data_IF_006944112898
#
_entry.id   IF_006944112898
#
_cell.length_a   1.000
_cell.length_b   1.000
_cell.length_c   1.000
_cell.angle_alpha   90.00
_cell.angle_beta   90.00
_cell.angle_gamma   90.00
#
_symmetry.space_group_name_H-M   'P 1'
#
loop_
_entity.id
_entity.type
_entity.pdbx_description
1 polymer ?
#
# COMPACT_ATOMS: atom_id res chain seq x y z
N UNK A 1 -8.39 61.20 60.51
CA UNK A 1 -7.15 59.56 61.04
C UNK A 1 -8.05 58.91 59.69
N UNK A 2 -7.27 58.38 58.29
CA UNK A 2 -8.19 57.43 57.27
C UNK A 2 -8.11 56.21 57.74
N UNK A 3 -9.34 55.70 57.78
CA UNK A 3 -9.60 54.42 58.48
C UNK A 3 -9.92 53.53 57.13
N UNK A 4 -9.10 52.17 57.69
CA UNK A 4 -9.12 50.99 56.45
C UNK A 4 -10.60 50.64 55.47
N UNK A 5 -11.46 50.65 56.36
CA UNK A 5 -12.76 51.18 55.27
C UNK A 5 -12.74 51.74 54.67
N UNK A 6 -12.02 53.36 54.52
CA UNK A 6 -12.23 54.15 53.85
C UNK A 6 -11.31 53.76 52.88
N UNK A 7 -9.89 53.32 52.88
CA UNK A 7 -9.00 53.31 51.92
C UNK A 7 -9.53 51.76 50.93
N UNK A 8 -10.36 50.89 51.46
CA UNK A 8 -11.51 49.80 50.58
C UNK A 8 -12.21 50.31 49.77
N UNK A 9 -13.20 51.33 50.10
CA UNK A 9 -14.04 52.15 49.39
C UNK A 9 -13.65 52.68 48.72
N UNK A 10 -12.69 53.71 48.96
CA UNK A 10 -11.78 54.42 47.69
C UNK A 10 -11.07 53.35 46.61
N UNK A 11 -10.49 52.43 47.39
CA UNK A 11 -10.06 51.33 45.99
C UNK A 11 -11.54 50.98 45.22
N UNK A 12 -12.40 50.29 45.71
CA UNK A 12 -13.24 49.77 45.10
C UNK A 12 -13.59 51.38 44.07
N UNK A 13 -14.00 52.04 44.22
CA UNK A 13 -14.22 53.51 43.52
C UNK A 13 -13.57 53.63 42.41
N UNK A 14 -12.03 53.42 42.77
CA UNK A 14 -10.82 53.79 41.63
C UNK A 14 -11.18 52.66 40.76
N UNK A 15 -11.53 51.32 40.75
CA UNK A 15 -11.67 50.41 39.92
C UNK A 15 -12.48 50.61 39.09
N UNK A 16 -14.04 50.98 39.58
CA UNK A 16 -15.46 51.38 38.73
C UNK A 16 -14.72 52.75 37.71
N UNK A 17 -14.44 53.81 38.38
CA UNK A 17 -13.51 54.89 37.54
C UNK A 17 -13.04 54.00 36.22
N UNK A 18 -12.03 53.09 36.54
CA UNK A 18 -10.84 52.48 35.52
C UNK A 18 -11.27 51.91 35.07
N UNK A 19 -12.64 51.27 35.27
CA UNK A 19 -13.27 50.04 34.28
C UNK A 19 -14.13 51.71 33.22
N UNK A 20 -14.87 52.34 33.37
CA UNK A 20 -15.78 53.06 33.12
C UNK A 20 -14.72 53.67 32.11
N UNK A 21 -13.61 54.10 32.14
CA UNK A 21 -12.42 55.00 31.42
C UNK A 21 -12.16 54.03 30.47
N UNK A 22 -11.62 52.39 30.47
CA UNK A 22 -11.39 51.62 29.68
C UNK A 22 -12.32 51.32 28.67
N UNK A 23 -13.52 51.25 28.80
CA UNK A 23 -14.81 51.31 28.22
C UNK A 23 -14.88 52.68 27.57
N UNK A 24 -15.00 53.58 27.81
CA UNK A 24 -14.96 54.91 26.52
C UNK A 24 -13.71 54.73 25.82
N UNK A 25 -13.07 54.16 26.13
CA UNK A 25 -11.86 53.78 24.88
C UNK A 25 -12.01 52.91 24.44
N UNK A 26 -12.88 51.87 24.47
CA UNK A 26 -13.51 50.64 23.91
C UNK A 26 -13.71 51.17 22.27
N UNK A 27 -13.27 51.41 20.87
CA UNK A 27 -14.27 51.34 20.05
C UNK A 27 -14.07 50.07 19.10
N UNK A 28 -15.02 49.42 19.19
CA UNK A 28 -15.17 48.30 18.58
C UNK A 28 -14.81 48.49 16.85
N UNK A 29 -15.12 49.43 16.79
CA UNK A 29 -14.43 49.77 15.17
C UNK A 29 -12.99 49.81 14.75
N UNK A 30 -12.55 49.76 15.90
CA UNK A 30 -10.58 49.82 15.86
C UNK A 30 -10.52 49.05 16.39
N UNK A 31 -10.66 47.77 15.94
CA UNK A 31 -10.05 45.96 16.17
C UNK A 31 -9.03 45.88 15.51
N UNK A 32 -7.88 45.82 15.87
CA UNK A 32 -6.42 45.50 15.80
C UNK A 32 -6.40 44.26 15.19
N UNK A 33 -6.37 44.25 13.80
CA UNK A 33 -5.90 42.96 12.78
C UNK A 33 -4.70 42.34 12.79
N UNK A 34 -4.82 41.48 13.87
CA UNK A 34 -3.43 40.78 14.01
C UNK A 34 -2.87 39.99 12.65
N UNK A 35 -1.34 40.47 12.48
CA UNK A 35 -0.89 39.26 11.09
C UNK A 35 -1.01 38.14 11.61
N UNK A 36 -0.89 37.37 10.21
CA UNK A 36 -1.67 36.08 10.40
C UNK A 36 -0.44 35.47 10.70
N UNK A 37 0.82 35.40 10.74
CA UNK A 37 2.04 34.96 12.12
C UNK A 37 1.25 34.56 13.34
N UNK A 38 0.84 35.95 13.55
CA UNK A 38 0.42 36.02 15.38
C UNK A 38 -0.43 35.27 15.24
N UNK A 39 -1.34 35.38 14.87
CA UNK A 39 -2.49 34.64 15.04
C UNK A 39 -2.10 32.84 14.79
N UNK A 40 -1.67 32.45 13.96
CA UNK A 40 -0.79 31.07 14.02
C UNK A 40 -0.48 30.71 14.84
N UNK A 41 0.75 31.58 15.11
CA UNK A 41 1.31 31.51 16.67
C UNK A 41 0.20 31.21 18.24
N UNK A 42 -0.64 32.80 18.10
CA UNK A 42 -1.87 31.83 18.88
C UNK A 42 -2.44 31.03 19.24
N UNK A 43 -3.29 30.29 18.11
CA UNK A 43 -3.94 29.49 18.26
C UNK A 43 -2.97 28.12 18.02
N UNK A 44 -1.46 28.30 18.10
CA UNK A 44 -1.01 27.06 18.26
C UNK A 44 -0.76 26.69 19.63
N UNK A 45 -0.54 28.40 20.61
CA UNK A 45 -0.44 28.30 22.21
C UNK A 45 -1.30 28.15 22.51
N UNK A 46 -2.84 28.27 22.62
CA UNK A 46 -4.16 27.86 22.90
C UNK A 46 -4.51 26.42 22.71
N UNK A 47 -4.00 25.63 21.74
CA UNK A 47 -3.74 24.47 21.41
C UNK A 47 -3.16 23.29 22.75
N UNK A 48 -2.11 24.00 22.38
CA UNK A 48 -1.05 23.95 23.51
C UNK A 48 -1.79 23.64 25.21
N UNK A 49 -2.38 25.04 25.28
CA UNK A 49 -2.69 25.00 26.67
C UNK A 49 -4.01 24.46 27.14
N UNK A 50 -4.88 24.17 25.64
CA UNK A 50 -6.08 23.23 26.02
C UNK A 50 -6.05 21.95 25.95
N UNK A 51 -4.59 21.21 25.51
CA UNK A 51 -4.34 20.11 25.83
C UNK A 51 -2.88 19.35 26.54
N UNK A 52 -2.68 20.34 27.74
CA UNK A 52 -1.37 19.96 28.06
C UNK A 52 -0.89 18.59 28.18
N UNK A 53 -1.76 17.67 28.72
CA UNK A 53 -1.78 16.00 28.71
C UNK A 53 -1.68 15.18 28.18
N UNK A 54 -2.00 15.84 26.77
CA UNK A 54 -1.95 15.00 25.52
C UNK A 54 -0.71 15.75 24.74
N UNK A 55 0.07 16.30 25.02
CA UNK A 55 1.63 16.94 24.53
C UNK A 55 2.19 16.02 25.41
N UNK A 56 2.26 16.06 26.23
CA UNK A 56 3.20 15.64 27.40
C UNK A 56 2.90 13.94 27.62
N UNK A 57 2.08 13.23 27.12
CA UNK A 57 2.08 12.04 26.80
C UNK A 57 2.53 11.85 25.97
N UNK A 58 1.56 12.02 24.63
CA UNK A 58 2.41 11.62 23.20
C UNK A 58 4.18 12.31 23.43
N UNK A 59 4.66 13.10 23.96
CA UNK A 59 6.15 13.24 24.06
C UNK A 59 7.00 11.87 24.60
N UNK A 60 6.32 11.93 25.44
CA UNK A 60 6.65 10.28 26.71
C UNK A 60 6.42 9.18 25.73
N UNK A 61 5.06 8.78 25.00
CA UNK A 61 4.88 7.70 24.07
C UNK A 61 6.16 7.61 23.22
N UNK A 62 6.31 8.84 22.82
CA UNK A 62 7.10 8.77 21.21
C UNK A 62 8.91 8.24 21.69
N UNK A 63 9.11 8.88 23.15
CA UNK A 63 10.43 8.86 24.12
C UNK A 63 10.42 7.08 24.02
N UNK A 64 9.28 6.28 24.35
CA UNK A 64 9.17 5.60 24.96
C UNK A 64 9.29 4.46 23.21
N UNK A 65 8.83 4.50 22.72
CA UNK A 65 9.11 3.72 21.08
C UNK A 65 10.18 3.84 20.32
N UNK A 66 10.64 5.12 20.56
CA UNK A 66 12.10 5.38 20.01
C UNK A 66 12.84 4.46 21.23
N UNK A 67 12.70 4.06 22.01
CA UNK A 67 13.85 3.83 23.01
C UNK A 67 13.48 1.90 22.48
N UNK A 68 12.23 1.82 22.71
CA UNK A 68 12.26 0.36 22.00
C UNK A 68 13.03 0.14 20.75
N UNK A 69 12.80 0.78 19.67
CA UNK A 69 13.21 0.45 18.32
C UNK A 69 14.50 0.44 18.45
N UNK A 70 15.16 1.83 18.99
CA UNK A 70 16.86 1.18 19.42
C UNK A 70 17.33 0.25 19.84
N UNK A 71 17.11 -0.29 20.99
CA UNK A 71 17.34 -1.21 21.95
C UNK A 71 16.52 -2.82 21.32
N UNK A 72 15.58 -2.69 20.56
CA UNK A 72 15.45 -3.94 19.62
C UNK A 72 16.61 -4.02 18.32
N UNK A 73 16.77 -3.07 17.71
CA UNK A 73 17.79 -2.35 16.49
C UNK A 73 19.08 -3.21 16.48
N UNK A 74 19.67 -2.57 18.24
CA UNK A 74 20.74 -3.06 19.10
C UNK A 74 20.85 -4.32 19.12
N UNK A 75 19.87 -4.76 19.43
CA UNK A 75 19.85 -6.51 20.22
C UNK A 75 19.82 -7.39 18.59
N UNK A 76 19.08 -7.53 17.43
CA UNK A 76 19.05 -7.90 16.08
C UNK A 76 20.53 -7.24 15.60
N UNK A 77 21.35 -6.39 16.23
CA UNK A 77 22.22 -6.21 15.30
C UNK A 77 23.53 -6.80 16.47
N UNK A 78 23.63 -7.34 17.02
CA UNK A 78 24.80 -7.83 18.21
C UNK A 78 24.00 -9.25 18.33
N UNK A 79 23.06 -9.72 18.24
CA UNK A 79 22.59 -11.19 18.40
C UNK A 79 21.85 -11.87 17.37
N UNK A 80 23.34 -12.62 16.75
CA UNK A 80 23.18 -13.56 15.88
C UNK A 80 21.60 -14.37 15.79
N UNK A 81 21.38 -14.81 16.64
CA UNK A 81 20.21 -15.88 16.60
C UNK A 81 18.61 -15.18 16.74
N UNK A 82 18.70 -14.18 17.77
CA UNK A 82 17.91 -13.25 17.49
C UNK A 82 17.65 -12.39 15.91
N UNK A 83 18.89 -12.42 15.41
CA UNK A 83 18.62 -12.24 13.78
C UNK A 83 18.51 -13.04 12.78
N UNK A 84 18.87 -14.36 13.24
CA UNK A 84 18.41 -15.12 12.69
C UNK A 84 17.38 -16.03 12.86
N UNK A 85 16.45 -15.75 13.88
CA UNK A 85 15.54 -16.13 13.87
C UNK A 85 14.10 -14.80 13.45
N UNK A 86 14.38 -13.70 13.61
CA UNK A 86 14.10 -12.22 13.09
C UNK A 86 13.35 -12.24 11.23
N UNK A 87 15.57 -12.67 10.76
CA UNK A 87 15.01 -12.48 9.31
C UNK A 87 14.34 -14.34 8.75
N UNK A 88 14.58 -15.24 9.82
CA UNK A 88 13.73 -16.46 9.01
C UNK A 88 12.32 -16.58 9.31
N UNK A 89 11.84 -15.52 10.49
CA UNK A 89 10.31 -15.35 10.55
C UNK A 89 9.94 -14.48 9.23
N UNK A 90 10.74 -13.44 8.80
CA UNK A 90 10.50 -12.74 7.48
C UNK A 90 10.32 -13.46 6.21
N UNK A 91 11.11 -14.70 5.86
CA UNK A 91 11.58 -15.12 5.26
C UNK A 91 10.24 -16.54 5.02
N UNK A 92 10.18 -16.94 6.37
CA UNK A 92 8.51 -17.65 6.18
C UNK A 92 7.13 -16.72 5.53
N UNK A 93 7.32 -15.89 5.78
CA UNK A 93 6.34 -14.77 5.31
C UNK A 93 6.11 -14.63 4.24
N UNK A 94 7.64 -14.25 3.56
CA UNK A 94 7.99 -14.26 2.29
C UNK A 94 7.79 -15.65 1.90
N UNK A 95 8.03 -16.46 1.61
CA UNK A 95 8.17 -17.95 0.98
C UNK A 95 6.72 -18.10 0.52
N UNK A 96 5.64 -17.70 1.23
CA UNK A 96 4.26 -18.11 0.78
C UNK A 96 4.45 -17.62 -0.39
N UNK A 97 4.88 -16.29 -0.93
CA UNK A 97 4.26 -15.71 -1.98
C UNK A 97 6.02 -15.43 -2.63
N UNK A 98 5.90 -15.72 -3.97
CA UNK A 98 6.88 -14.78 -5.10
C UNK A 98 6.10 -13.32 -5.65
N UNK A 99 7.10 -12.49 -5.75
CA UNK A 99 6.98 -11.23 -5.94
C UNK A 99 8.00 -11.05 -7.52
N UNK A 100 7.18 -10.99 -8.44
CA UNK A 100 7.67 -11.15 -9.76
C UNK A 100 7.81 -9.43 -10.31
N UNK A 101 8.84 -8.65 -10.13
CA UNK A 101 9.57 -7.52 -10.28
C UNK A 101 9.93 -7.47 -11.83
N UNK A 102 9.05 -7.25 -12.68
CA UNK A 102 9.72 -6.99 -14.07
C UNK A 102 10.32 -5.34 -14.50
N UNK A 103 11.58 -5.46 -14.33
CA UNK A 103 12.24 -4.41 -14.86
C UNK A 103 12.69 -4.57 -16.20
N UNK A 104 12.14 -3.03 -16.96
CA UNK A 104 12.82 -3.36 -18.47
C UNK A 104 12.31 -1.52 -18.77
N UNK A 105 13.61 -1.14 -19.44
CA UNK A 105 13.35 0.30 -19.48
C UNK A 105 12.64 0.88 -20.72
N UNK A 106 12.22 -0.15 -21.75
CA UNK A 106 11.81 -0.30 -22.83
C UNK A 106 10.59 0.47 -23.05
N UNK A 107 10.24 1.80 -22.82
CA UNK A 107 9.28 2.34 -23.31
C UNK A 107 9.14 1.90 -24.91
N UNK A 108 7.91 0.82 -25.14
CA UNK A 108 7.13 1.21 -26.44
C UNK A 108 5.88 1.11 -26.43
N UNK A 109 5.38 2.23 -27.12
CA UNK A 109 4.56 2.93 -27.85
C UNK A 109 3.86 2.11 -28.74
N UNK A 110 3.22 1.34 -27.78
CA UNK A 110 2.37 0.04 -28.56
C UNK A 110 0.66 -0.24 -28.09
N UNK A 111 -0.07 -0.01 -29.41
CA UNK A 111 -1.57 -0.45 -29.20
C UNK A 111 -1.89 -1.59 -28.69
N UNK A 112 -2.40 -1.35 -27.66
CA UNK A 112 -3.40 -3.04 -26.87
C UNK A 112 -3.56 -3.62 -27.93
N UNK A 113 -2.63 -4.89 -27.82
CA UNK A 113 -2.65 -5.96 -28.32
C UNK A 113 -3.31 -7.11 -27.52
N UNK A 114 -4.26 -7.43 -28.47
CA UNK A 114 -5.24 -8.40 -27.81
C UNK A 114 -4.73 -9.94 -27.74
N UNK A 115 -3.99 -10.30 -26.81
CA UNK A 115 -3.76 -12.02 -26.46
C UNK A 115 -4.91 -12.36 -26.22
N UNK A 116 -5.10 -13.89 -26.75
CA UNK A 116 -5.70 -15.17 -26.53
C UNK A 116 -5.68 -16.24 -27.27
N UNK A 117 -5.34 -17.43 -26.08
CA UNK A 117 -5.03 -18.69 -26.63
C UNK A 117 -5.90 -19.13 -27.73
N UNK A 118 -5.33 -19.26 -28.64
CA UNK A 118 -6.14 -20.28 -30.27
C UNK A 118 -6.16 -21.57 -30.20
N UNK A 119 -5.42 -22.09 -28.85
CA UNK A 119 -6.19 -23.77 -28.57
C UNK A 119 -6.47 -23.63 -27.06
N UNK A 120 -7.76 -24.22 -26.18
CA UNK A 120 -8.46 -24.48 -25.24
C UNK A 120 -8.79 -26.02 -25.18
N UNK A 121 -8.50 -26.60 -23.84
CA UNK A 121 -9.35 -27.54 -23.84
C UNK A 121 -10.81 -27.81 -24.06
N UNK A 122 -10.94 -29.15 -24.42
CA UNK A 122 -12.68 -29.00 -24.81
C UNK A 122 -13.26 -28.75 -23.86
N UNK A 123 -14.72 -28.12 -24.08
CA UNK A 123 -15.64 -27.69 -23.45
C UNK A 123 -14.87 -25.67 -22.48
N UNK A 124 -13.77 -25.33 -22.91
CA UNK A 124 -13.66 -23.95 -22.30
C UNK A 124 -14.52 -22.99 -23.21
N UNK A 125 -15.05 -22.05 -22.62
CA UNK A 125 -15.37 -21.10 -23.79
C UNK A 125 -14.93 -19.70 -22.64
N UNK A 126 -14.67 -18.54 -23.45
CA UNK A 126 -14.58 -17.42 -22.90
C UNK A 126 -15.86 -16.44 -22.16
N UNK A 127 -15.73 -16.45 -20.77
CA UNK A 127 -16.60 -16.06 -19.61
C UNK A 127 -16.77 -14.45 -19.12
N UNK A 128 -15.63 -14.30 -19.17
CA UNK A 128 -15.65 -12.85 -18.59
C UNK A 128 -14.16 -12.15 -18.67
N UNK A 129 -14.39 -10.92 -19.73
CA UNK A 129 -13.12 -9.88 -19.76
C UNK A 129 -13.25 -8.90 -19.09
N UNK A 130 -11.85 -8.62 -18.38
CA UNK A 130 -11.82 -6.89 -17.46
C UNK A 130 -10.60 -6.78 -18.51
N UNK A 131 -10.94 -5.26 -18.59
CA UNK A 131 -9.81 -4.63 -19.50
C UNK A 131 -9.47 -3.25 -18.84
N UNK A 132 -8.60 -2.99 -18.37
CA UNK A 132 -8.12 -1.59 -18.32
C UNK A 132 -6.89 -1.04 -19.21
N UNK A 133 -6.15 0.41 -18.81
CA UNK A 133 -5.17 0.71 -19.81
C UNK A 133 -3.87 -0.23 -20.30
N UNK A 134 -3.55 -0.98 -18.77
CA UNK A 134 -2.46 -1.63 -19.46
C UNK A 134 -2.41 -3.27 -18.90
N UNK A 135 -3.24 -3.39 -18.48
CA UNK A 135 -3.95 -5.08 -17.40
C UNK A 135 -4.84 -5.42 -18.67
N UNK A 136 -4.89 -6.68 -18.87
CA UNK A 136 -6.05 -7.88 -18.97
C UNK A 136 -6.62 -8.60 -18.77
N UNK A 137 -7.46 -9.22 -17.88
CA UNK A 137 -7.70 -10.11 -17.16
C UNK A 137 -8.98 -10.84 -17.98
N UNK A 138 -8.55 -12.22 -18.43
CA UNK A 138 -9.51 -12.76 -19.14
C UNK A 138 -10.06 -14.53 -18.55
N UNK A 139 -11.26 -15.12 -18.58
CA UNK A 139 -11.56 -16.06 -17.88
C UNK A 139 -12.48 -16.77 -18.67
N UNK A 140 -11.75 -17.79 -18.69
CA UNK A 140 -12.18 -19.10 -19.55
C UNK A 140 -12.56 -19.99 -18.86
N UNK A 141 -14.75 -20.62 -18.87
CA UNK A 141 -14.89 -21.69 -17.74
C UNK A 141 -15.46 -22.91 -18.77
N UNK A 142 -15.53 -24.17 -18.56
CA UNK A 142 -16.16 -25.19 -18.76
C UNK A 142 -17.61 -25.54 -18.03
N UNK A 143 -18.38 -26.43 -18.88
CA UNK A 143 -20.10 -26.52 -17.98
C UNK A 143 -19.89 -27.08 -16.80
N UNK A 144 -18.84 -27.78 -16.08
CA UNK A 144 -18.55 -27.83 -15.06
C UNK A 144 -17.98 -27.03 -13.63
N UNK A 145 -18.16 -25.33 -14.52
CA UNK A 145 -17.55 -24.97 -13.49
C UNK A 145 -16.03 -24.39 -13.02
N UNK A 146 -15.11 -25.20 -14.16
CA UNK A 146 -13.99 -25.18 -13.85
C UNK A 146 -13.06 -23.86 -14.95
N UNK A 147 -12.22 -23.05 -13.70
CA UNK A 147 -11.91 -22.06 -14.85
C UNK A 147 -10.23 -21.90 -15.16
N UNK A 148 -10.04 -21.30 -16.22
CA UNK A 148 -8.93 -21.17 -16.74
C UNK A 148 -8.85 -19.69 -16.35
N UNK A 149 -7.86 -18.74 -16.35
CA UNK A 149 -7.64 -17.41 -16.18
C UNK A 149 -6.06 -16.89 -16.58
N UNK A 150 -6.53 -15.93 -17.52
CA UNK A 150 -5.15 -15.91 -18.41
C UNK A 150 -5.14 -14.05 -18.19
N UNK A 151 -4.12 -13.42 -17.50
CA UNK A 151 -3.69 -12.22 -17.02
C UNK A 151 -2.47 -12.30 -17.79
N UNK A 152 -2.52 -10.94 -18.28
CA UNK A 152 -1.35 -10.12 -18.93
C UNK A 152 -1.51 -8.57 -18.70
N UNK A 153 -0.30 -8.04 -18.69
CA UNK A 153 0.23 -6.57 -18.41
C UNK A 153 1.24 -6.58 -19.25
N UNK A 154 0.31 -5.54 -20.29
CA UNK A 154 1.90 -4.26 -21.33
C UNK A 154 2.53 -3.59 -20.93
N UNK A 155 3.46 -3.59 -20.83
CA UNK A 155 5.20 -2.47 -20.23
C UNK A 155 4.67 -2.82 -18.50
N UNK A 156 5.27 -4.08 -18.54
CA UNK A 156 4.83 -4.18 -16.44
C UNK A 156 6.19 -3.33 -16.21
N UNK A 157 6.23 -2.45 -16.05
CA UNK A 157 7.40 -1.07 -15.64
C UNK A 157 6.52 -1.09 -14.26
N UNK A 158 6.62 -1.36 -13.26
CA UNK A 158 6.47 -1.12 -11.66
C UNK A 158 5.38 -2.29 -10.91
N UNK A 159 4.75 -3.39 -11.78
CA UNK A 159 4.11 -3.84 -11.51
C UNK A 159 4.24 -5.09 -11.05
N UNK A 160 4.18 -5.61 -9.71
CA UNK A 160 4.23 -6.80 -8.69
C UNK A 160 3.30 -7.83 -8.73
N UNK A 161 3.89 -8.98 -9.40
CA UNK A 161 2.66 -9.95 -9.05
C UNK A 161 2.70 -10.92 -8.20
N UNK A 162 1.87 -10.86 -7.22
CA UNK A 162 1.98 -11.78 -5.95
C UNK A 162 1.49 -13.44 -6.49
N UNK A 163 2.86 -14.54 -6.46
CA UNK A 163 2.32 -15.95 -6.54
C UNK A 163 2.14 -16.25 -5.54
N UNK A 164 1.33 -17.47 -5.44
CA UNK A 164 1.02 -18.54 -3.84
C UNK A 164 2.12 -19.04 -3.79
N UNK A 165 3.15 -19.71 -3.12
CA UNK A 165 4.02 -20.44 -3.29
C UNK A 165 4.15 -21.89 -2.21
N UNK A 166 3.03 -21.87 -1.48
CA UNK A 166 2.47 -22.59 -0.40
C UNK A 166 1.85 -23.86 -1.48
N UNK A 167 2.93 -24.78 -0.49
CA UNK A 167 2.45 -26.95 -1.63
C UNK A 167 3.13 -26.64 -3.13
N UNK A 168 3.33 -25.57 -3.60
CA UNK A 168 3.83 -25.04 -4.74
C UNK A 168 5.33 -26.16 -4.95
N UNK A 169 5.76 -26.64 -6.21
CA UNK A 169 6.73 -26.81 -7.13
C UNK A 169 7.13 -25.85 -7.94
N UNK A 170 8.19 -25.80 -8.16
CA UNK A 170 8.60 -24.67 -8.71
C UNK A 170 9.64 -25.21 -10.27
N UNK A 171 9.32 -25.20 -11.42
CA UNK A 171 10.39 -26.01 -12.50
C UNK A 171 10.32 -24.85 -13.84
N UNK A 172 11.36 -25.05 -13.98
CA UNK A 172 11.61 -24.18 -15.45
C UNK A 172 11.45 -24.45 -16.69
N UNK A 173 10.33 -23.96 -17.35
CA UNK A 173 10.03 -24.16 -18.50
C UNK A 173 10.61 -23.07 -19.58
N UNK A 174 9.69 -23.01 -20.68
CA UNK A 174 9.80 -22.46 -22.31
C UNK A 174 8.95 -22.55 -22.88
N UNK A 175 8.03 -21.28 -23.21
CA UNK A 175 7.00 -21.05 -23.80
C UNK A 175 7.59 -20.45 -24.91
N UNK A 176 7.31 -20.42 -25.84
CA UNK A 176 7.27 -19.99 -27.24
C UNK A 176 8.94 -19.57 -27.56
N UNK A 177 10.35 -20.76 -27.05
CA UNK A 177 11.44 -20.17 -27.02
C UNK A 177 11.63 -19.48 -25.78
N UNK A 178 10.77 -18.62 -25.30
CA UNK A 178 10.90 -17.95 -23.76
C UNK A 178 11.15 -18.59 -22.22
N UNK A 179 12.05 -17.97 -21.34
CA UNK A 179 11.96 -18.64 -20.43
C UNK A 179 10.28 -18.48 -19.78
N UNK A 180 10.27 -19.65 -19.06
CA UNK A 180 8.83 -19.51 -18.01
C UNK A 180 9.23 -20.44 -16.61
N UNK A 181 8.25 -19.61 -15.87
CA UNK A 181 8.19 -20.26 -14.68
C UNK A 181 6.66 -20.92 -14.52
N UNK A 182 7.02 -22.35 -13.87
CA UNK A 182 5.75 -23.44 -13.69
C UNK A 182 5.71 -23.67 -12.53
N UNK A 183 4.54 -23.08 -11.73
CA UNK A 183 3.88 -23.82 -10.40
C UNK A 183 3.15 -24.73 -10.39
N UNK A 184 3.39 -26.26 -9.90
CA UNK A 184 3.03 -27.49 -10.02
C UNK A 184 2.28 -27.44 -8.71
N UNK A 185 1.10 -27.32 -8.32
CA UNK A 185 0.31 -27.83 -7.30
C UNK A 185 0.71 -28.88 -6.71
N UNK A 186 0.88 -29.33 -5.49
CA UNK A 186 0.91 -30.84 -4.82
C UNK A 186 -0.54 -30.91 -4.49
N UNK A 187 -1.10 -30.10 -4.14
CA UNK A 187 -3.08 -30.60 -3.64
C UNK A 187 -3.66 -30.05 -4.98
N UNK A 188 -4.91 -30.82 -4.58
CA UNK A 188 -5.71 -30.61 -5.50
C UNK A 188 -6.78 -29.49 -5.60
N UNK A 189 -6.59 -28.80 -4.71
CA UNK A 189 -7.61 -27.27 -4.18
C UNK A 189 -6.70 -26.17 -4.91
N UNK A 190 -5.51 -26.31 -5.07
CA UNK A 190 -4.67 -25.68 -6.12
C UNK A 190 -4.43 -25.31 -7.05
N UNK A 191 -4.54 -24.29 -8.12
CA UNK A 191 -4.78 -24.49 -10.17
C UNK A 191 -2.67 -24.23 -10.17
N UNK A 192 -2.44 -24.99 -10.87
CA UNK A 192 -1.44 -24.91 -11.49
C UNK A 192 -1.39 -23.39 -12.44
N UNK A 193 0.03 -22.74 -12.09
CA UNK A 193 0.24 -21.79 -13.06
C UNK A 193 1.68 -21.52 -13.76
N UNK A 194 1.69 -20.73 -15.12
CA UNK A 194 2.33 -20.37 -15.30
C UNK A 194 2.42 -19.30 -15.62
N UNK A 195 3.95 -18.37 -15.27
CA UNK A 195 4.74 -17.04 -16.31
C UNK A 195 5.52 -17.01 -17.10
N UNK A 196 5.26 -16.30 -18.00
CA UNK A 196 6.48 -15.98 -19.04
C UNK A 196 6.43 -14.29 -19.32
N UNK A 197 7.36 -14.14 -20.36
CA UNK A 197 6.99 -12.49 -20.87
C UNK A 197 7.34 -13.34 -22.57
N UNK A 198 6.59 -12.42 -23.58
CA UNK A 198 7.06 -12.15 -24.34
C UNK A 198 8.14 -11.36 -25.55
N UNK A 199 8.31 -10.92 -26.46
CA UNK A 199 9.24 -10.34 -27.35
C UNK A 199 8.74 -8.74 -26.86
N UNK A 200 7.39 -8.49 -26.67
CA UNK A 200 7.06 -6.90 -26.62
C UNK A 200 7.12 -6.29 -25.53
N UNK A 201 7.35 -7.04 -24.72
CA UNK A 201 7.38 -6.97 -23.21
C UNK A 201 5.81 -7.03 -22.37
N UNK A 202 5.42 -7.69 -22.96
CA UNK A 202 4.06 -8.48 -22.24
C UNK A 202 4.06 -9.30 -21.28
N UNK A 203 3.76 -8.89 -19.84
CA UNK A 203 4.11 -10.35 -19.16
C UNK A 203 2.78 -10.86 -18.91
N UNK A 204 2.98 -12.32 -18.90
CA UNK A 204 1.43 -13.20 -19.15
C UNK A 204 1.45 -13.99 -17.41
N UNK A 205 0.57 -14.22 -16.89
CA UNK A 205 0.12 -15.19 -15.92
C UNK A 205 -1.29 -16.02 -16.49
N UNK A 206 -1.07 -17.33 -16.37
CA UNK A 206 -1.87 -18.49 -16.74
C UNK A 206 -2.56 -19.31 -15.59
N UNK A 207 -3.12 -19.53 -15.17
CA UNK A 207 -3.47 -20.65 -14.18
C UNK A 207 -4.96 -21.07 -14.09
N UNK A 208 -4.82 -22.68 -13.87
CA UNK A 208 -5.99 -23.07 -14.04
C UNK A 208 -5.84 -24.86 -13.09
N UNK A 209 -7.19 -25.62 -13.11
CA UNK A 209 -6.79 -26.87 -13.02
C UNK A 209 -6.51 -28.18 -14.18
N UNK A 210 -5.48 -27.69 -14.48
CA UNK A 210 -4.98 -28.69 -16.03
C UNK A 210 -3.53 -29.29 -15.73
N UNK A 211 -3.70 -30.19 -16.67
CA UNK A 211 -2.53 -31.24 -16.29
C UNK A 211 -1.15 -30.02 -16.94
N UNK A 212 0.44 -30.30 -16.08
CA UNK A 212 1.18 -29.52 -16.82
C UNK A 212 0.90 -29.19 -18.16
N UNK A 213 1.09 -30.52 -19.07
CA UNK A 213 1.27 -30.67 -20.29
C UNK A 213 0.09 -29.46 -20.81
N UNK A 214 -1.14 -29.73 -20.60
CA UNK A 214 -2.12 -28.55 -21.18
C UNK A 214 -1.95 -27.34 -20.45
N UNK A 215 -1.42 -27.14 -19.43
CA UNK A 215 -0.92 -26.12 -19.14
C UNK A 215 -0.10 -25.25 -20.12
N UNK A 216 1.25 -25.52 -20.57
CA UNK A 216 1.69 -25.20 -21.70
C UNK A 216 1.76 -25.39 -22.88
N UNK A 217 0.55 -26.13 -23.37
CA UNK A 217 -0.27 -25.91 -24.73
C UNK A 217 -0.90 -24.88 -24.80
N UNK A 218 -1.94 -24.79 -23.69
CA UNK A 218 -2.22 -23.76 -23.74
C UNK A 218 -1.57 -21.90 -24.03
N UNK A 219 -0.89 -21.68 -22.54
CA UNK A 219 0.37 -21.11 -22.74
C UNK A 219 0.88 -20.87 -24.00
N UNK A 220 1.69 -21.77 -24.76
CA UNK A 220 2.58 -21.71 -26.16
C UNK A 220 0.82 -21.06 -27.23
N UNK A 221 -0.39 -21.52 -27.37
CA UNK A 221 -1.08 -20.91 -27.99
C UNK A 221 -1.72 -19.70 -27.96
N UNK A 222 -1.11 -18.93 -26.76
CA UNK A 222 -1.57 -17.39 -26.77
C UNK A 222 -1.09 -16.67 -28.04
N UNK A 223 -1.84 -15.87 -28.75
CA UNK A 223 -1.04 -15.22 -29.57
C UNK A 223 -2.00 -13.88 -29.81
N UNK A 224 -1.65 -12.91 -30.55
CA UNK A 224 -2.10 -11.60 -30.82
C UNK A 224 -3.35 -12.22 -32.34
N UNK A 225 -4.50 -11.75 -31.65
CA UNK A 225 -5.56 -11.91 -31.99
C UNK A 225 -6.32 -10.73 -33.25
N UNK A 226 -6.29 -10.44 -34.51
CA UNK A 226 -6.53 -9.37 -35.09
C UNK A 226 -8.22 -8.81 -35.14
#
# INVERSE_FOLDING_TARGET
MITEEMLYAAAARSCEIYEAYLERGYNPENQHEFSLQFEKKIKKLKRKADYPVFYHTTKRIASIVLAILISGGVWLAVDVEARAAFFGWIKEVYESYFVYRFKDDAVSNINPSSYRPTWLPSGYTEFYVDETENTVAIVYADEEGRMLKLNYIQNPNETDWFVKTEQVEIESATINGKPAELFISKDSETANAIIWTSDDNTAFYLSAFLSKADLIKVAESVQVIE
#
